data_IF_289422620309
#
_entry.id   IF_289422620309
#
_cell.length_a   1.000
_cell.length_b   1.000
_cell.length_c   1.000
_cell.angle_alpha   90.00
_cell.angle_beta   90.00
_cell.angle_gamma   90.00
#
_symmetry.space_group_name_H-M   'P 1'
#
loop_
_entity.id
_entity.type
_entity.pdbx_description
1 polymer ?
#
# COMPACT_ATOMS: atom_id res chain seq x y z
N UNK A 1 -20.59 -27.52 -24.30
CA UNK A 1 -20.11 -28.10 -23.12
C UNK A 1 -18.54 -27.60 -24.16
N UNK A 2 -18.07 -28.18 -24.65
CA UNK A 2 -16.48 -28.08 -25.26
C UNK A 2 -16.09 -26.80 -25.26
N UNK A 3 -16.52 -25.78 -25.56
CA UNK A 3 -16.33 -24.21 -25.55
C UNK A 3 -15.83 -23.82 -23.85
N UNK A 4 -16.71 -24.07 -23.05
CA UNK A 4 -16.65 -24.25 -21.58
C UNK A 4 -15.54 -24.67 -21.29
N UNK A 5 -14.92 -25.96 -21.06
CA UNK A 5 -14.35 -26.63 -21.25
C UNK A 5 -13.06 -26.05 -21.39
N UNK A 6 -12.79 -25.67 -22.91
CA UNK A 6 -11.65 -25.03 -23.33
C UNK A 6 -11.25 -23.33 -22.71
N UNK A 7 -12.04 -22.69 -22.66
CA UNK A 7 -11.84 -21.57 -21.57
C UNK A 7 -11.51 -21.84 -20.29
N UNK A 8 -12.21 -22.67 -19.21
CA UNK A 8 -11.85 -23.08 -18.22
C UNK A 8 -10.37 -23.53 -18.26
N UNK A 9 -9.81 -24.20 -19.51
CA UNK A 9 -8.17 -24.70 -19.11
C UNK A 9 -7.60 -23.25 -19.81
N UNK A 10 -8.08 -22.47 -20.55
CA UNK A 10 -7.28 -21.55 -21.15
C UNK A 10 -6.98 -20.69 -19.61
N UNK A 11 -7.97 -20.72 -18.90
CA UNK A 11 -7.85 -19.61 -17.29
C UNK A 11 -7.08 -20.14 -16.63
N UNK A 12 -7.31 -21.46 -16.40
CA UNK A 12 -6.34 -22.22 -15.53
C UNK A 12 -4.67 -22.20 -15.35
N UNK A 13 -4.81 -22.05 -17.24
CA UNK A 13 -3.19 -22.27 -17.62
C UNK A 13 -2.98 -20.91 -17.42
N UNK A 14 -3.56 -19.39 -17.35
CA UNK A 14 -3.11 -18.00 -17.13
C UNK A 14 -2.65 -18.09 -15.55
N UNK A 15 -3.88 -18.56 -14.84
CA UNK A 15 -3.37 -18.72 -13.51
C UNK A 15 -2.49 -19.17 -12.55
N UNK A 16 -2.05 -20.75 -13.08
CA UNK A 16 -0.71 -21.04 -12.80
C UNK A 16 0.62 -20.49 -13.27
N UNK A 17 0.39 -19.78 -15.11
CA UNK A 17 1.50 -19.10 -14.94
C UNK A 17 1.84 -17.89 -14.44
N UNK A 18 0.64 -17.24 -14.33
CA UNK A 18 0.98 -15.78 -13.43
C UNK A 18 1.54 -16.04 -11.55
N UNK A 19 1.10 -17.33 -11.41
CA UNK A 19 1.62 -17.21 -9.77
C UNK A 19 2.83 -18.18 -9.86
N UNK A 20 2.34 -19.54 -10.33
CA UNK A 20 3.77 -20.07 -10.16
C UNK A 20 4.64 -20.65 -11.40
N UNK A 21 4.99 -19.47 -12.21
CA UNK A 21 5.60 -19.56 -13.89
C UNK A 21 6.55 -20.46 -13.60
N UNK A 22 7.10 -21.01 -12.80
CA UNK A 22 8.53 -21.93 -13.15
C UNK A 22 7.52 -23.73 -13.29
N UNK A 23 6.35 -23.87 -12.40
CA UNK A 23 5.84 -25.00 -12.67
C UNK A 23 4.88 -25.17 -14.61
N UNK A 24 5.43 -26.67 -14.43
CA UNK A 24 5.23 -26.99 -15.93
C UNK A 24 3.74 -27.75 -16.09
N UNK A 25 2.60 -27.06 -16.47
CA UNK A 25 1.27 -27.26 -17.12
C UNK A 25 1.08 -28.88 -16.34
N UNK A 26 1.60 -29.79 -17.80
CA UNK A 26 1.70 -31.05 -17.82
C UNK A 26 2.01 -32.00 -16.50
N UNK A 27 2.73 -31.38 -15.81
CA UNK A 27 3.70 -32.39 -14.32
C UNK A 27 2.38 -31.54 -13.18
N UNK A 28 1.86 -30.38 -13.83
CA UNK A 28 1.10 -29.78 -12.30
C UNK A 28 -0.17 -31.20 -12.86
N UNK A 29 -1.04 -30.79 -13.84
CA UNK A 29 -2.14 -31.80 -14.70
C UNK A 29 -1.73 -33.72 -14.15
N UNK A 30 -0.67 -33.63 -14.62
CA UNK A 30 -0.45 -35.30 -14.02
C UNK A 30 -0.52 -35.51 -12.78
N UNK A 31 0.25 -35.00 -11.82
CA UNK A 31 0.26 -34.73 -10.20
C UNK A 31 -1.02 -34.96 -9.81
N UNK A 32 -2.12 -33.64 -10.17
CA UNK A 32 -3.48 -33.72 -9.83
C UNK A 32 -4.39 -35.12 -10.08
N UNK A 33 -4.65 -34.68 -11.30
CA UNK A 33 -5.21 -35.88 -11.82
C UNK A 33 -5.09 -37.36 -11.51
N UNK A 34 -3.59 -37.79 -10.79
CA UNK A 34 -3.25 -38.92 -10.09
C UNK A 34 -4.05 -39.14 -8.56
N UNK A 35 -4.28 -37.97 -8.17
CA UNK A 35 -4.97 -37.70 -6.74
C UNK A 35 -6.61 -37.73 -6.60
N UNK A 36 -7.53 -37.91 -8.11
CA UNK A 36 -8.40 -38.18 -8.45
C UNK A 36 -9.37 -39.27 -8.25
N UNK A 37 -8.26 -40.54 -7.70
CA UNK A 37 -8.90 -41.95 -7.29
C UNK A 37 -8.88 -41.74 -5.84
N UNK A 38 -8.49 -40.70 -5.33
CA UNK A 38 -7.78 -40.74 -3.44
C UNK A 38 -9.40 -40.50 -3.06
N UNK A 39 -9.48 -41.09 -2.10
CA UNK A 39 -11.28 -40.81 -1.45
C UNK A 39 -10.75 -39.67 -0.30
N UNK A 40 -9.63 -39.40 0.17
CA UNK A 40 -9.29 -38.59 1.17
C UNK A 40 -7.86 -37.61 0.62
N UNK A 41 -7.46 -37.02 0.01
CA UNK A 41 -6.62 -35.56 -0.06
C UNK A 41 -6.13 -34.71 1.12
N UNK A 42 -5.10 -35.52 1.26
CA UNK A 42 -4.40 -34.50 2.36
C UNK A 42 -3.22 -33.32 1.56
N UNK A 43 -3.20 -32.21 2.57
CA UNK A 43 -2.19 -30.97 2.28
C UNK A 43 -0.55 -31.25 1.55
N UNK A 44 -0.67 -32.53 2.48
CA UNK A 44 0.78 -33.08 2.47
C UNK A 44 0.84 -33.78 0.84
N UNK A 45 -0.27 -33.97 0.02
CA UNK A 45 -0.35 -34.97 -1.21
C UNK A 45 -0.34 -33.69 -2.06
N UNK A 46 -1.05 -32.80 -1.88
CA UNK A 46 -1.40 -31.27 -2.36
C UNK A 46 0.06 -30.74 -2.88
N UNK A 47 1.21 -30.22 -1.53
CA UNK A 47 2.17 -29.63 -2.12
C UNK A 47 3.22 -30.11 -2.50
N UNK A 48 3.07 -32.03 -2.77
CA UNK A 48 3.96 -32.50 -4.18
C UNK A 48 3.68 -32.15 -5.05
N UNK A 49 2.53 -31.75 -5.46
CA UNK A 49 2.31 -31.62 -6.66
C UNK A 49 3.15 -30.29 -7.67
N UNK A 50 3.52 -29.86 -6.79
CA UNK A 50 4.11 -28.36 -7.24
C UNK A 50 6.28 -28.45 -6.92
N UNK A 51 6.52 -28.80 -8.33
CA UNK A 51 8.20 -28.50 -8.04
C UNK A 51 9.20 -28.02 -7.44
N UNK A 52 8.11 -26.44 -7.59
CA UNK A 52 9.16 -25.58 -6.63
C UNK A 52 9.09 -25.13 -5.53
N UNK A 53 9.49 -24.20 -4.87
CA UNK A 53 9.05 -23.56 -3.78
C UNK A 53 8.67 -22.03 -4.28
N UNK A 54 7.70 -21.76 -3.55
CA UNK A 54 7.29 -19.90 -3.38
C UNK A 54 7.29 -19.86 -2.40
N UNK A 55 7.43 -18.19 -2.55
CA UNK A 55 7.00 -17.49 -0.94
C UNK A 55 5.57 -17.20 -0.63
N UNK A 56 5.12 -18.19 -0.82
CA UNK A 56 3.51 -18.66 0.47
C UNK A 56 3.59 -19.03 1.69
N UNK A 57 2.66 -18.75 2.42
CA UNK A 57 1.94 -19.52 3.48
C UNK A 57 2.56 -21.18 3.56
N UNK A 58 2.82 -21.98 4.73
CA UNK A 58 2.78 -23.26 4.56
C UNK A 58 1.55 -23.99 4.09
N UNK A 59 1.00 -23.50 4.33
CA UNK A 59 -1.02 -23.68 4.11
C UNK A 59 -1.37 -22.81 3.12
N UNK A 60 -1.24 -22.53 1.66
CA UNK A 60 -1.41 -21.06 1.02
C UNK A 60 -3.40 -21.42 0.68
N UNK A 61 -4.04 -21.13 0.46
CA UNK A 61 -5.37 -21.07 0.42
C UNK A 61 -5.45 -21.02 -0.96
N UNK A 62 -4.96 -20.06 -1.77
CA UNK A 62 -4.90 -19.88 -2.95
C UNK A 62 -4.44 -21.39 -3.75
N UNK A 63 -2.81 -21.90 -3.31
CA UNK A 63 -2.84 -22.96 -3.91
C UNK A 63 -3.76 -24.48 -3.62
N UNK A 64 -4.16 -24.07 -2.32
CA UNK A 64 -5.66 -25.34 -2.29
C UNK A 64 -6.96 -24.81 -3.04
N UNK A 65 -7.07 -23.59 -3.56
CA UNK A 65 -8.39 -23.90 -4.43
C UNK A 65 -7.79 -23.71 -5.45
N UNK A 66 -6.30 -23.58 -6.10
CA UNK A 66 -6.37 -24.07 -7.44
C UNK A 66 -5.77 -25.23 -7.85
N UNK A 67 -5.88 -26.13 -6.91
CA UNK A 67 -5.36 -27.33 -6.43
C UNK A 67 -7.12 -28.01 -7.31
N UNK A 68 -7.76 -27.85 -6.32
CA UNK A 68 -9.63 -27.96 -6.54
C UNK A 68 -9.85 -27.66 -7.85
N UNK A 69 -9.89 -26.15 -8.43
CA UNK A 69 -10.28 -25.71 -9.60
C UNK A 69 -9.59 -27.07 -10.50
N UNK A 70 -8.97 -27.38 -10.60
CA UNK A 70 -7.73 -27.93 -12.12
C UNK A 70 -8.14 -29.01 -11.61
N UNK A 71 -8.43 -30.25 -10.25
CA UNK A 71 -9.02 -31.40 -10.21
C UNK A 71 -10.49 -31.58 -10.68
N UNK A 72 -10.92 -31.07 -10.19
CA UNK A 72 -12.31 -30.98 -10.89
C UNK A 72 -12.55 -30.86 -12.83
N UNK A 73 -11.75 -29.53 -13.29
CA UNK A 73 -11.48 -29.68 -14.69
C UNK A 73 -11.26 -30.98 -15.20
N UNK A 74 -9.99 -31.35 -14.47
CA UNK A 74 -9.30 -32.64 -15.52
C UNK A 74 -10.61 -33.55 -15.13
N UNK A 75 -11.47 -33.89 -14.39
CA UNK A 75 -11.96 -35.10 -13.76
C UNK A 75 -13.09 -34.78 -14.81
N UNK A 76 -13.74 -33.58 -15.17
CA UNK A 76 -14.85 -32.74 -15.96
C UNK A 76 -14.49 -33.46 -17.40
N UNK A 77 -13.14 -33.00 -17.36
CA UNK A 77 -13.16 -33.47 -19.46
C UNK A 77 -12.58 -35.00 -19.45
N UNK A 78 -12.00 -35.73 -18.27
CA UNK A 78 -12.32 -37.54 -18.40
C UNK A 78 -13.66 -37.78 -18.16
N UNK A 79 -14.77 -37.15 -17.77
CA UNK A 79 -15.98 -37.51 -17.86
C UNK A 79 -16.50 -36.95 -19.45
N UNK A 80 -16.08 -35.99 -19.38
CA UNK A 80 -17.08 -35.54 -20.86
C UNK A 80 -16.59 -36.58 -22.16
N UNK A 81 -15.21 -36.81 -22.24
CA UNK A 81 -14.66 -38.62 -23.17
C UNK A 81 -15.26 -39.12 -23.10
N UNK A 82 -16.01 -39.55 -21.75
CA UNK A 82 -16.38 -40.86 -21.19
C UNK A 82 -18.00 -40.86 -21.80
N UNK A 83 -18.83 -40.24 -21.90
CA UNK A 83 -19.70 -39.48 -22.45
C UNK A 83 -21.09 -39.21 -21.60
N UNK A 84 -20.05 -39.02 -20.05
CA UNK A 84 -20.92 -38.61 -18.69
C UNK A 84 -21.09 -37.26 -18.68
N UNK A 85 -22.05 -36.95 -19.72
CA UNK A 85 -22.20 -35.33 -20.09
C UNK A 85 -22.82 -34.35 -18.29
N UNK A 86 -23.95 -35.46 -17.57
CA UNK A 86 -23.96 -34.86 -16.36
C UNK A 86 -23.07 -34.37 -15.52
N UNK A 87 -22.31 -35.57 -15.15
CA UNK A 87 -21.23 -35.40 -14.17
C UNK A 87 -20.17 -34.91 -14.79
N UNK A 88 -19.61 -34.94 -15.90
CA UNK A 88 -18.77 -33.61 -16.57
C UNK A 88 -19.26 -32.05 -15.88
N UNK A 89 -20.47 -31.53 -16.05
CA UNK A 89 -21.18 -30.52 -15.66
C UNK A 89 -21.02 -30.07 -14.56
N UNK A 90 -21.21 -30.89 -13.71
CA UNK A 90 -21.40 -30.63 -12.28
C UNK A 90 -19.62 -29.92 -11.63
N UNK A 91 -18.83 -30.89 -12.20
CA UNK A 91 -17.12 -30.92 -12.10
C UNK A 91 -16.97 -29.60 -12.12
N UNK A 92 -17.34 -29.37 -13.62
CA UNK A 92 -17.21 -27.94 -14.88
C UNK A 92 -17.34 -27.00 -13.63
N UNK A 93 -18.81 -27.00 -13.22
CA UNK A 93 -19.34 -25.72 -12.17
C UNK A 93 -18.52 -25.85 -11.28
N UNK A 94 -18.27 -26.91 -10.43
CA UNK A 94 -17.19 -26.27 -9.58
C UNK A 94 -15.96 -26.21 -9.47
N UNK A 95 -15.57 -26.13 -11.16
CA UNK A 95 -13.71 -25.81 -11.67
C UNK A 95 -14.15 -24.22 -11.54
N UNK A 96 -15.18 -24.05 -12.73
CA UNK A 96 -15.62 -22.42 -12.68
C UNK A 96 -15.78 -21.61 -11.38
N UNK A 97 -16.68 -21.96 -10.23
CA UNK A 97 -16.97 -21.27 -8.90
C UNK A 97 -15.73 -20.99 -8.13
N UNK A 98 -14.64 -22.12 -8.67
CA UNK A 98 -13.22 -21.90 -7.71
C UNK A 98 -12.36 -20.78 -8.57
N UNK A 99 -12.60 -21.19 -9.89
CA UNK A 99 -12.28 -19.73 -10.36
C UNK A 99 -12.20 -18.50 -9.98
N UNK A 100 -13.57 -18.21 -9.82
CA UNK A 100 -14.31 -16.87 -9.62
C UNK A 100 -13.40 -16.44 -8.31
N UNK A 101 -13.26 -17.32 -7.16
CA UNK A 101 -13.22 -17.51 -6.10
C UNK A 101 -11.60 -16.73 -5.83
N UNK A 102 -10.82 -17.58 -6.78
CA UNK A 102 -9.21 -16.95 -7.12
C UNK A 102 -9.24 -15.64 -7.50
N UNK A 103 -10.02 -15.10 -8.47
CA UNK A 103 -10.13 -14.12 -8.96
C UNK A 103 -10.40 -13.10 -8.34
N UNK A 104 -11.45 -13.14 -7.10
CA UNK A 104 -12.17 -12.34 -5.99
C UNK A 104 -10.65 -12.49 -5.60
N UNK A 105 -10.40 -13.43 -4.62
CA UNK A 105 -8.72 -13.11 -4.08
C UNK A 105 -7.58 -12.08 -4.46
N UNK A 106 -7.43 -12.72 -5.63
CA UNK A 106 -6.86 -11.40 -6.28
C UNK A 106 -6.81 -10.08 -6.19
N UNK A 107 -8.01 -9.42 -6.28
CA UNK A 107 -8.37 -8.44 -6.24
C UNK A 107 -8.34 -7.80 -4.84
N UNK A 108 -9.25 -8.72 -3.80
CA UNK A 108 -9.27 -8.58 -2.43
C UNK A 108 -7.23 -7.84 -2.14
N UNK A 109 -6.66 -8.32 -2.95
CA UNK A 109 -5.08 -8.27 -2.67
C UNK A 109 -4.71 -7.06 -3.34
N UNK A 110 -4.84 -6.74 -4.45
CA UNK A 110 -4.81 -5.65 -5.01
C UNK A 110 -5.11 -4.32 -4.16
N UNK A 111 -6.74 -4.24 -3.39
CA UNK A 111 -7.34 -3.40 -3.30
C UNK A 111 -6.41 -2.95 -2.50
N UNK A 112 -6.50 -3.98 -0.94
CA UNK A 112 -5.09 -3.41 0.28
C UNK A 112 -4.24 -3.27 -0.20
N UNK A 113 -2.95 -3.36 -0.79
CA UNK A 113 -2.34 -3.01 -1.74
C UNK A 113 -2.09 -1.38 -2.02
N UNK A 114 -3.08 -1.46 -2.59
CA UNK A 114 -3.72 0.00 -3.08
C UNK A 114 -4.11 1.38 -2.19
N UNK A 115 -4.53 0.77 -1.04
CA UNK A 115 -4.96 1.22 0.15
C UNK A 115 -3.57 1.80 0.94
N UNK A 116 -2.93 0.60 0.72
CA UNK A 116 -1.57 1.11 2.07
C UNK A 116 -0.86 1.80 0.72
N UNK A 117 -0.68 1.48 -0.16
CA UNK A 117 0.25 2.75 -0.86
C UNK A 117 -0.62 3.90 -0.93
N UNK A 118 -1.53 4.34 -0.99
CA UNK A 118 -2.48 4.91 -0.65
C UNK A 118 -2.02 6.37 0.65
N UNK A 119 -2.12 5.28 1.43
CA UNK A 119 -1.70 5.42 3.06
C UNK A 119 -0.32 6.12 3.37
N UNK A 120 0.48 5.37 1.96
CA UNK A 120 2.07 5.75 2.09
C UNK A 120 2.25 7.31 1.79
N UNK A 121 1.34 7.57 0.40
CA UNK A 121 1.90 8.49 -0.77
C UNK A 121 1.05 9.99 -0.10
N UNK A 122 0.05 9.58 0.66
CA UNK A 122 -0.01 10.57 1.65
C UNK A 122 0.48 10.75 2.79
N UNK A 123 1.17 9.99 3.79
CA UNK A 123 2.47 10.08 4.63
C UNK A 123 3.34 10.94 3.90
N UNK A 124 4.06 10.71 2.66
CA UNK A 124 4.55 10.98 2.31
C UNK A 124 4.50 13.14 1.93
N UNK A 125 3.57 12.87 1.74
CA UNK A 125 3.13 14.27 0.99
C UNK A 125 2.93 14.93 2.52
N UNK A 126 2.28 14.63 3.58
CA UNK A 126 2.49 15.13 4.96
C UNK A 126 3.53 15.87 5.43
N UNK A 127 4.95 14.56 5.04
CA UNK A 127 6.39 14.97 5.68
C UNK A 127 6.41 16.20 4.45
N UNK A 128 6.23 16.13 3.64
CA UNK A 128 6.97 17.31 2.74
C UNK A 128 6.27 18.46 2.27
N UNK A 129 4.83 18.62 2.91
CA UNK A 129 4.12 19.94 3.42
C UNK A 129 4.99 20.45 4.69
N UNK A 130 4.87 19.55 5.22
CA UNK A 130 5.85 20.02 6.90
C UNK A 130 7.01 20.63 6.69
N UNK A 131 7.93 19.79 6.20
CA UNK A 131 9.32 20.08 5.77
C UNK A 131 9.54 21.57 5.26
N UNK A 132 8.53 21.82 4.40
CA UNK A 132 8.42 22.93 3.31
C UNK A 132 8.07 24.19 4.61
N UNK A 133 6.78 23.69 5.07
CA UNK A 133 6.33 25.06 6.09
C UNK A 133 7.58 25.31 7.36
N UNK A 134 8.46 24.43 7.78
CA UNK A 134 9.41 24.50 8.45
C UNK A 134 10.73 25.37 7.90
N UNK A 135 10.48 25.32 6.80
CA UNK A 135 11.80 26.41 6.07
C UNK A 135 11.10 27.16 6.07
N UNK A 136 10.22 27.59 5.90
CA UNK A 136 9.28 28.82 5.72
C UNK A 136 9.39 30.01 7.00
N UNK A 137 8.89 28.75 7.99
CA UNK A 137 8.80 29.62 9.11
C UNK A 137 10.33 29.84 9.54
N UNK A 138 11.24 29.30 9.41
CA UNK A 138 12.73 29.56 9.74
C UNK A 138 13.19 30.83 8.93
N UNK A 139 12.92 30.88 7.55
CA UNK A 139 12.96 31.85 6.92
C UNK A 139 12.55 33.31 7.84
N UNK A 140 11.02 33.34 8.21
CA UNK A 140 10.44 33.93 8.41
C UNK A 140 11.09 34.79 9.55
N UNK A 141 11.49 34.04 10.98
CA UNK A 141 11.98 34.10 12.20
C UNK A 141 13.50 34.78 11.78
N UNK A 142 14.33 34.82 10.63
CA UNK A 142 15.65 35.29 10.58
C UNK A 142 14.82 37.03 9.90
N UNK A 143 14.14 37.48 9.89
CA UNK A 143 13.75 38.73 9.36
C UNK A 143 13.01 39.19 10.47
N UNK A 144 13.69 40.04 11.68
CA UNK A 144 12.77 40.53 12.45
C UNK A 144 11.93 41.38 12.24
N UNK A 145 10.48 41.96 12.57
CA UNK A 145 10.17 43.27 12.36
C UNK A 145 10.57 43.94 13.03
N UNK A 146 10.15 45.64 12.54
CA UNK A 146 10.95 46.82 13.08
C UNK A 146 11.46 46.92 14.42
N UNK A 147 10.36 46.68 15.62
CA UNK A 147 10.35 46.72 16.86
C UNK A 147 10.97 45.44 17.26
N UNK A 148 11.97 44.07 16.63
CA UNK A 148 12.36 42.78 17.24
C UNK A 148 11.53 42.22 17.47
N UNK A 149 11.75 41.37 17.67
CA UNK A 149 11.19 39.35 18.32
C UNK A 149 10.75 39.66 19.55
N UNK A 150 9.47 40.10 19.62
CA UNK A 150 8.52 39.62 20.88
C UNK A 150 8.61 38.35 21.74
N UNK A 151 7.37 38.15 22.44
CA UNK A 151 7.51 36.87 23.32
C UNK A 151 6.95 35.98 22.33
N UNK A 152 7.65 34.82 22.71
CA UNK A 152 7.15 33.39 21.65
C UNK A 152 5.69 33.73 21.51
N UNK A 153 4.75 33.65 22.42
CA UNK A 153 3.31 34.41 21.19
C UNK A 153 3.41 35.07 20.24
N UNK A 154 3.35 36.16 20.80
CA UNK A 154 3.38 37.24 20.07
C UNK A 154 4.33 36.75 18.49
N UNK A 155 5.33 36.05 18.06
CA UNK A 155 6.04 35.94 17.13
C UNK A 155 5.09 34.70 16.44
N UNK A 156 4.28 33.89 17.31
CA UNK A 156 3.35 32.51 16.64
C UNK A 156 2.20 33.94 16.06
N UNK A 157 1.72 34.69 16.82
CA UNK A 157 0.97 35.77 15.86
C UNK A 157 1.02 36.07 14.69
N UNK A 158 2.51 36.79 15.03
CA UNK A 158 3.23 37.71 13.88
C UNK A 158 3.19 36.53 12.12
N UNK A 159 3.45 35.48 12.85
CA UNK A 159 3.83 34.43 11.57
C UNK A 159 2.53 33.75 11.29
N UNK A 160 1.25 34.18 11.68
CA UNK A 160 -0.44 33.55 11.55
C UNK A 160 -0.59 34.47 10.63
N UNK A 161 -0.34 35.65 11.12
CA UNK A 161 -0.56 36.85 10.45
C UNK A 161 -0.14 37.48 9.31
N UNK A 162 1.31 37.22 9.05
CA UNK A 162 2.28 37.25 7.93
C UNK A 162 1.74 37.06 6.45
N UNK A 163 1.12 37.78 5.73
CA UNK A 163 0.39 37.87 4.25
C UNK A 163 1.05 36.54 3.44
N UNK A 164 2.61 36.46 3.47
CA UNK A 164 3.22 35.96 2.46
C UNK A 164 3.31 34.22 2.98
N UNK A 165 3.54 33.70 4.58
CA UNK A 165 3.44 32.38 5.03
C UNK A 165 1.60 31.92 4.62
N UNK A 166 0.87 33.22 4.27
CA UNK A 166 -0.93 32.66 3.82
C UNK A 166 -0.96 32.22 3.07
N UNK A 167 0.05 33.15 1.61
CA UNK A 167 -0.07 32.54 0.04
C UNK A 167 0.59 31.47 0.33
N UNK A 168 2.13 31.12 0.79
CA UNK A 168 2.46 29.73 1.09
C UNK A 168 1.81 28.92 1.11
N UNK A 169 1.42 28.63 2.44
CA UNK A 169 0.33 27.73 2.76
C UNK A 169 -0.75 26.80 1.72
N UNK A 170 -1.36 28.41 0.98
CA UNK A 170 -2.33 27.83 0.19
C UNK A 170 -1.47 27.39 -1.24
N UNK A 171 -0.39 28.11 -1.50
CA UNK A 171 0.61 27.94 -2.64
C UNK A 171 0.56 26.15 -2.36
N UNK A 172 0.92 25.53 -1.23
CA UNK A 172 1.27 24.01 -1.68
C UNK A 172 0.07 23.37 -0.56
N UNK A 173 -1.22 24.03 -0.67
CA UNK A 173 -2.42 23.41 -0.11
C UNK A 173 -1.91 23.34 1.40
N UNK A 174 -1.50 23.54 2.10
CA UNK A 174 -1.51 23.07 3.34
C UNK A 174 -2.65 22.62 4.17
N UNK A 175 -3.37 23.78 4.29
CA UNK A 175 -5.00 23.79 4.77
C UNK A 175 -5.79 22.65 4.96
N UNK A 176 -5.55 21.69 3.59
CA UNK A 176 -6.17 20.71 2.88
C UNK A 176 -5.51 19.10 4.49
N UNK A 177 -4.73 19.61 4.79
CA UNK A 177 -3.40 18.60 5.32
C UNK A 177 -2.86 18.71 6.66
N UNK A 178 -2.93 19.97 7.14
CA UNK A 178 -2.61 20.08 8.58
C UNK A 178 -4.16 20.79 9.34
N UNK A 179 -4.41 20.25 9.86
CA UNK A 179 -4.85 20.96 10.74
C UNK A 179 -5.24 21.57 11.90
N UNK A 180 -4.13 22.09 12.42
CA UNK A 180 -4.01 23.14 13.30
C UNK A 180 -2.63 23.63 13.37
N UNK A 181 -2.92 24.74 12.26
CA UNK A 181 -1.90 25.61 11.75
C UNK A 181 -1.14 25.89 13.03
N UNK A 182 -1.96 26.90 13.76
CA UNK A 182 -1.27 27.33 15.16
C UNK A 182 -0.29 26.41 16.26
N UNK A 183 -1.15 24.98 16.28
CA UNK A 183 -0.58 24.22 16.93
C UNK A 183 1.07 23.60 16.41
N UNK A 184 1.08 23.80 15.17
CA UNK A 184 2.21 23.25 14.11
C UNK A 184 3.09 24.76 14.47
N UNK A 185 3.04 26.01 14.36
CA UNK A 185 3.87 26.82 13.91
C UNK A 185 4.24 27.38 15.47
N UNK A 186 3.32 26.70 16.84
CA UNK A 186 4.05 26.88 17.93
C UNK A 186 5.00 26.16 18.44
N UNK A 187 4.91 24.45 17.87
CA UNK A 187 6.17 23.60 17.75
C UNK A 187 7.12 23.77 17.09
N UNK A 188 6.86 24.83 16.03
CA UNK A 188 8.27 25.10 15.25
C UNK A 188 9.17 26.80 15.93
N UNK A 189 8.12 27.01 17.03
CA UNK A 189 8.61 28.70 17.27
C UNK A 189 9.45 28.48 18.80
N UNK A 190 8.39 27.44 19.48
CA UNK A 190 9.01 27.29 20.83
C UNK A 190 9.84 26.00 21.01
N UNK A 191 9.38 24.72 20.52
CA UNK A 191 10.02 23.27 21.17
C UNK A 191 11.33 23.04 19.79
N UNK A 192 11.34 23.87 18.85
CA UNK A 192 12.32 23.80 17.86
C UNK A 192 13.74 24.14 18.23
N UNK A 193 14.64 23.57 18.59
CA UNK A 193 16.12 24.54 18.97
C UNK A 193 16.58 25.09 18.20
N UNK A 194 17.01 24.89 17.11
CA UNK A 194 17.57 25.22 16.15
C UNK A 194 16.84 27.04 15.72
N UNK A 195 15.55 26.69 15.88
CA UNK A 195 14.48 28.11 15.87
C UNK A 195 14.60 28.88 17.15
N UNK A 196 14.68 28.69 18.51
CA UNK A 196 15.03 28.63 19.53
C UNK A 196 16.54 29.47 19.54
N UNK A 197 17.75 29.18 18.65
CA UNK A 197 18.99 29.81 19.01
C UNK A 197 18.97 30.91 17.90
N UNK A 198 18.41 30.65 16.85
CA UNK A 198 18.36 31.48 16.16
C UNK A 198 17.76 33.08 16.68
N UNK A 199 16.44 33.05 17.17
CA UNK A 199 15.65 33.56 17.73
C UNK A 199 16.84 34.61 18.95
N UNK A 200 17.10 33.53 20.22
CA UNK A 200 18.17 34.15 21.19
C UNK A 200 19.51 35.25 20.50
N UNK A 201 19.66 34.72 19.50
CA UNK A 201 21.08 35.10 18.72
C UNK A 201 20.29 37.08 17.95
N UNK A 202 19.01 36.71 17.78
CA UNK A 202 18.79 37.87 17.35
C UNK A 202 18.22 38.87 18.19
N UNK A 203 18.06 38.76 19.64
CA UNK A 203 17.64 38.98 20.68
C UNK A 203 18.82 40.12 21.31
N UNK A 204 19.95 39.20 21.64
CA UNK A 204 21.29 39.40 21.78
C UNK A 204 22.10 40.89 21.38
N UNK A 205 21.51 40.63 19.76
CA UNK A 205 21.96 41.66 18.86
C UNK A 205 21.36 43.34 18.95
N UNK A 206 20.33 43.00 19.59
CA UNK A 206 19.12 44.46 19.42
C UNK A 206 19.83 44.74 20.99
N UNK A 207 20.36 44.40 22.18
CA UNK A 207 20.83 44.88 23.41
C UNK A 207 21.81 45.16 23.80
N UNK A 208 22.96 45.98 22.14
CA UNK A 208 24.33 46.23 22.44
C UNK A 208 24.17 47.60 22.74
N UNK A 209 24.52 48.35 23.88
CA UNK A 209 24.17 49.88 24.47
C UNK A 209 25.07 50.55 23.46
N UNK A 210 24.31 51.92 22.92
CA UNK A 210 24.86 52.89 22.73
C UNK A 210 24.54 53.56 24.16
N UNK A 211 26.39 53.73 24.43
CA UNK A 211 26.67 54.83 25.95
C UNK A 211 27.89 54.36 26.61
N UNK A 212 28.73 55.19 25.51
CA UNK A 212 30.32 55.75 26.62
C UNK A 212 30.64 57.24 25.68
N UNK A 213 29.49 57.90 25.51
CA UNK A 213 30.60 59.34 25.35
C UNK A 213 31.45 59.67 26.79
N UNK A 214 32.40 59.81 26.84
CA UNK A 214 32.86 60.71 28.20
C UNK A 214 34.53 60.33 27.90
#
# INVERSE_FOLDING_TARGET
>A
MQTVLTQTNLTLRSILKNNWPKELERHIDKEIYALSKNEKIKWSDISKCWNHEYKESKRSIFKLNFFYAKLYYLCATSAHEKGKIDEAWILLFHSVHLIGFLEGYKHQKEEKQFKEKRASDGGKALASKKSKLKEKISEILKEPPTRGWGSESSIVDHILNNQEFKEFITSIKAEETIKDMKEFITSEVVFNPKNQKTLQNLRSKTTTPHDKES
#
